data_IF_437001704924
#
_entry.id   IF_437001704924
#
_cell.length_a   1.000
_cell.length_b   1.000
_cell.length_c   1.000
_cell.angle_alpha   90.00
_cell.angle_beta   90.00
_cell.angle_gamma   90.00
#
_symmetry.space_group_name_H-M   'P 1'
#
loop_
_entity.id
_entity.type
_entity.pdbx_description
1 polymer ?
#
# COMPACT_ATOMS: atom_id res chain seq x y z
N UNK A 1 -12.22 -58.27 -58.37
CA UNK A 1 -12.49 -58.28 -57.16
C UNK A 1 -11.25 -56.85 -56.59
N UNK A 2 -11.25 -55.46 -56.62
CA UNK A 2 -10.78 -54.95 -56.05
C UNK A 2 -11.08 -54.00 -55.15
N UNK A 3 -10.39 -54.35 -53.86
CA UNK A 3 -10.86 -53.45 -52.27
C UNK A 3 -9.59 -52.42 -52.33
N UNK A 4 -10.00 -51.27 -52.33
CA UNK A 4 -9.34 -49.86 -52.28
C UNK A 4 -9.78 -49.76 -50.89
N UNK A 5 -8.93 -49.95 -49.84
CA UNK A 5 -8.87 -49.36 -48.56
C UNK A 5 -8.47 -47.95 -48.44
N UNK A 6 -9.37 -47.09 -47.74
CA UNK A 6 -9.21 -45.58 -48.02
C UNK A 6 -8.62 -45.41 -46.26
N UNK A 7 -7.41 -44.48 -46.28
CA UNK A 7 -6.58 -44.41 -45.10
C UNK A 7 -7.37 -42.99 -44.65
N UNK A 8 -7.95 -42.65 -43.62
CA UNK A 8 -8.37 -41.99 -43.08
C UNK A 8 -7.32 -41.27 -41.77
N UNK A 9 -6.33 -40.28 -42.42
CA UNK A 9 -5.68 -39.70 -41.59
C UNK A 9 -6.37 -38.87 -40.62
N UNK A 10 -6.84 -38.81 -38.83
CA UNK A 10 -6.93 -38.23 -37.97
C UNK A 10 -5.93 -37.14 -37.95
N UNK A 11 -5.79 -36.02 -38.31
CA UNK A 11 -5.15 -34.93 -37.11
C UNK A 11 -5.74 -34.34 -36.11
N UNK A 12 -4.80 -34.89 -35.25
CA UNK A 12 -5.17 -34.34 -33.97
C UNK A 12 -4.95 -33.02 -33.80
N UNK A 13 -5.76 -31.89 -33.41
CA UNK A 13 -5.62 -30.61 -33.25
C UNK A 13 -5.21 -30.69 -31.56
N UNK A 14 -3.66 -30.15 -31.24
CA UNK A 14 -3.42 -29.55 -30.04
C UNK A 14 -3.84 -28.62 -30.02
N UNK A 15 -4.49 -28.27 -28.73
CA UNK A 15 -5.19 -26.59 -28.51
C UNK A 15 -4.05 -26.02 -27.62
N UNK A 16 -3.47 -25.23 -28.90
CA UNK A 16 -2.24 -24.10 -28.02
C UNK A 16 -2.82 -23.28 -26.99
N UNK A 17 -2.55 -23.95 -25.69
CA UNK A 17 -2.45 -23.19 -24.61
C UNK A 17 -1.34 -22.31 -24.32
N UNK A 18 -1.72 -20.86 -24.81
CA UNK A 18 -1.25 -19.95 -24.98
C UNK A 18 -0.83 -19.06 -23.35
N UNK A 19 0.46 -19.47 -22.63
CA UNK A 19 0.71 -19.41 -21.45
C UNK A 19 1.49 -17.53 -22.07
N UNK A 20 0.32 -17.05 -21.78
CA UNK A 20 0.54 -15.54 -21.92
C UNK A 20 1.38 -15.45 -20.72
N UNK A 21 2.41 -15.15 -20.52
CA UNK A 21 3.54 -14.83 -20.03
C UNK A 21 3.10 -13.45 -19.35
N UNK A 22 2.33 -12.82 -18.93
CA UNK A 22 1.86 -11.00 -18.36
C UNK A 22 3.03 -10.87 -17.93
N UNK A 23 4.67 -10.61 -18.32
CA UNK A 23 5.61 -9.62 -17.88
C UNK A 23 4.63 -8.51 -17.70
N UNK A 24 3.86 -8.26 -16.78
CA UNK A 24 3.31 -6.86 -16.83
C UNK A 24 4.56 -5.96 -15.59
N UNK A 25 5.48 -5.42 -16.35
CA UNK A 25 6.61 -4.68 -15.83
C UNK A 25 5.60 -3.52 -14.85
N UNK A 26 5.79 -4.12 -13.64
CA UNK A 26 4.92 -3.52 -12.15
C UNK A 26 5.82 -2.01 -12.30
N UNK A 27 5.28 -1.09 -12.84
CA UNK A 27 5.03 0.04 -12.60
C UNK A 27 4.00 0.31 -11.90
N UNK A 28 4.02 1.47 -11.11
CA UNK A 28 3.32 1.92 -10.28
C UNK A 28 1.67 2.18 -10.69
N UNK A 29 0.86 1.18 -9.96
CA UNK A 29 -0.46 1.44 -10.49
C UNK A 29 -1.16 2.30 -9.74
N UNK A 30 -1.99 2.99 -10.35
CA UNK A 30 -2.67 3.17 -9.58
C UNK A 30 -4.40 2.59 -9.44
N UNK A 31 -3.62 1.93 -7.96
CA UNK A 31 -4.63 0.99 -7.81
C UNK A 31 -5.98 1.37 -7.14
N UNK A 32 -7.35 0.62 -6.97
CA UNK A 32 -8.72 1.21 -7.01
C UNK A 32 -8.54 0.84 -5.43
N UNK A 33 -9.52 1.80 -4.68
CA UNK A 33 -9.71 1.34 -3.55
C UNK A 33 -9.99 0.13 -2.51
N UNK A 34 -10.79 -0.78 -3.46
CA UNK A 34 -10.33 -2.18 -3.11
C UNK A 34 -9.28 -2.77 -2.74
N UNK A 35 -7.99 -2.49 -3.97
CA UNK A 35 -7.06 -2.87 -3.76
C UNK A 35 -5.73 -2.92 -3.13
N UNK A 36 -6.03 -1.18 -2.75
CA UNK A 36 -5.40 -0.39 -1.92
C UNK A 36 -5.61 -0.93 -0.14
N UNK A 37 -7.23 -1.19 -0.11
CA UNK A 37 -7.23 -1.58 1.33
C UNK A 37 -6.69 -3.18 1.81
N UNK A 38 -7.00 -3.70 0.55
CA UNK A 38 -6.70 -5.18 0.95
C UNK A 38 -5.03 -5.06 0.98
N UNK A 39 -3.73 -4.07 -0.34
CA UNK A 39 -2.75 -4.76 -0.05
C UNK A 39 -1.72 -3.73 1.46
N UNK A 40 -2.95 -2.74 1.32
CA UNK A 40 -2.08 -1.76 2.36
C UNK A 40 -2.42 -2.25 3.83
N UNK A 41 -3.05 -3.57 4.25
CA UNK A 41 -2.46 -4.49 5.18
C UNK A 41 -1.67 -5.01 5.93
N UNK A 42 -1.07 -4.99 6.77
CA UNK A 42 0.39 -5.38 7.22
C UNK A 42 1.36 -4.26 7.75
N UNK A 43 2.61 -4.73 8.18
CA UNK A 43 3.42 -3.73 8.76
C UNK A 43 4.19 -3.55 7.52
N UNK A 44 4.58 -2.23 7.41
CA UNK A 44 5.87 -1.78 6.61
C UNK A 44 6.35 -0.69 7.58
N UNK A 45 7.57 -0.72 6.44
CA UNK A 45 9.40 0.12 7.53
C UNK A 45 9.74 0.30 6.59
N UNK A 46 10.53 1.56 6.94
CA UNK A 46 11.25 2.43 6.42
C UNK A 46 12.19 3.08 7.50
N UNK A 47 13.41 2.44 7.71
CA UNK A 47 14.56 2.61 7.86
C UNK A 47 14.75 2.37 10.06
N UNK A 48 13.84 3.48 10.38
CA UNK A 48 13.73 3.15 12.16
C UNK A 48 12.00 3.21 11.90
N UNK A 49 11.77 3.55 11.34
CA UNK A 49 9.68 3.77 11.21
C UNK A 49 8.97 2.33 10.71
N UNK A 50 7.83 1.90 11.34
CA UNK A 50 7.49 0.99 11.29
C UNK A 50 5.90 1.44 11.59
N UNK A 51 5.17 0.81 9.81
CA UNK A 51 3.38 1.76 9.97
C UNK A 51 3.13 0.29 9.76
N UNK A 52 1.95 0.35 10.67
CA UNK A 52 1.03 -1.13 10.68
C UNK A 52 0.05 -0.56 10.35
N UNK A 53 -0.97 -1.24 9.83
CA UNK A 53 -2.30 -0.81 8.82
C UNK A 53 -3.49 -2.79 8.98
N UNK A 54 -4.70 -1.98 10.19
CA UNK A 54 -5.44 -3.33 10.66
C UNK A 54 -6.58 -3.50 9.41
N UNK A 55 -6.93 -4.70 9.15
CA UNK A 55 -7.89 -4.91 8.59
C UNK A 55 -9.09 -4.20 9.44
N UNK A 56 -9.34 -3.84 10.32
CA UNK A 56 -10.82 -3.14 11.28
C UNK A 56 -10.28 -1.54 10.80
N UNK A 57 -9.50 -0.96 10.26
CA UNK A 57 -9.17 -0.22 9.84
C UNK A 57 -8.64 1.25 10.67
N UNK A 58 -7.58 0.70 12.03
CA UNK A 58 -6.66 1.23 12.52
C UNK A 58 -5.20 0.92 12.43
N UNK A 59 -4.66 2.18 12.38
CA UNK A 59 -3.02 2.38 12.40
C UNK A 59 -2.15 2.70 13.46
N UNK A 60 -1.16 1.97 13.46
CA UNK A 60 -0.12 2.71 14.41
C UNK A 60 1.31 2.96 13.69
N UNK A 61 2.03 3.64 14.27
CA UNK A 61 3.24 3.83 13.59
C UNK A 61 4.21 4.41 14.64
N UNK A 62 5.18 3.81 14.81
CA UNK A 62 6.36 3.49 15.43
C UNK A 62 7.82 4.17 15.05
N UNK A 63 8.07 4.93 15.59
CA UNK A 63 9.46 5.22 14.94
C UNK A 63 10.65 5.32 16.33
N UNK A 64 11.76 4.59 15.90
CA UNK A 64 12.33 4.24 16.80
C UNK A 64 13.51 4.94 16.58
N UNK A 65 14.41 5.47 18.01
CA UNK A 65 15.85 6.55 17.82
C UNK A 65 15.36 8.05 17.30
N UNK A 66 16.73 8.34 17.72
CA UNK A 66 16.58 10.01 17.67
C UNK A 66 17.15 10.11 19.47
N UNK A 67 17.70 11.77 19.31
CA UNK A 67 18.14 11.54 20.73
C UNK A 67 17.15 11.78 22.30
N UNK A 68 15.38 11.88 21.53
CA UNK A 68 14.30 11.82 22.60
C UNK A 68 13.57 10.44 22.35
N UNK A 69 14.09 9.09 21.96
CA UNK A 69 13.95 8.22 22.68
C UNK A 69 12.61 7.48 21.72
N UNK A 70 12.50 7.86 20.15
CA UNK A 70 11.34 7.32 20.04
C UNK A 70 9.88 7.72 19.84
N UNK A 71 9.06 7.54 18.91
CA UNK A 71 7.67 8.05 19.27
C UNK A 71 6.65 6.95 18.51
N UNK A 72 5.80 6.79 19.07
CA UNK A 72 4.59 6.03 18.85
C UNK A 72 3.30 6.79 18.14
N UNK A 73 2.51 6.61 17.23
CA UNK A 73 1.36 6.83 17.09
C UNK A 73 0.08 6.42 16.46
N UNK A 74 -1.11 6.18 17.41
CA UNK A 74 -2.01 5.49 17.02
C UNK A 74 -3.20 6.12 16.30
N UNK A 75 -3.87 5.26 15.65
CA UNK A 75 -5.30 6.31 14.79
C UNK A 75 -6.03 5.51 13.82
N UNK A 76 -6.90 5.93 12.93
CA UNK A 76 -7.78 5.30 12.30
C UNK A 76 -7.43 5.41 10.63
N UNK A 77 -7.47 4.22 9.62
CA UNK A 77 -7.62 5.01 8.29
C UNK A 77 -8.23 4.80 7.50
N UNK A 78 -8.75 5.32 6.17
CA UNK A 78 -9.79 4.83 5.42
C UNK A 78 -9.07 5.44 3.91
N UNK A 79 -9.31 4.08 2.99
CA UNK A 79 -9.41 4.52 1.46
C UNK A 79 -10.36 4.85 1.03
N UNK A 80 -10.22 6.06 0.16
CA UNK A 80 -11.48 6.64 -0.54
C UNK A 80 -11.00 7.59 -1.72
N UNK A 81 -11.58 7.13 -2.88
CA UNK A 81 -11.12 7.91 -3.89
C UNK A 81 -9.59 7.77 -4.60
N UNK A 82 -9.35 6.84 -4.23
CA UNK A 82 -7.59 6.74 -4.76
C UNK A 82 -7.03 6.83 -3.50
N UNK A 83 -6.79 7.58 -2.65
CA UNK A 83 -6.75 8.37 -1.58
C UNK A 83 -6.68 7.25 -0.15
N UNK A 84 -5.31 7.71 0.36
CA UNK A 84 -5.37 7.47 2.01
C UNK A 84 -5.61 8.33 2.92
N UNK A 85 -6.22 8.17 3.83
CA UNK A 85 -6.80 8.69 4.97
C UNK A 85 -6.43 8.70 6.06
N UNK A 86 -5.33 9.37 6.81
CA UNK A 86 -5.19 8.86 8.69
C UNK A 86 -6.15 10.10 9.05
N UNK A 87 -6.43 9.51 10.27
CA UNK A 87 -7.57 10.27 11.11
C UNK A 87 -7.44 9.27 12.69
N UNK A 88 -8.14 11.23 13.41
CA UNK A 88 -7.68 10.31 14.98
C UNK A 88 -5.85 10.38 15.36
N UNK A 89 -5.22 10.76 14.62
CA UNK A 89 -3.93 10.72 15.15
C UNK A 89 -3.64 10.86 16.53
N UNK A 90 -3.24 10.16 17.29
CA UNK A 90 -2.96 10.65 18.70
C UNK A 90 -1.19 10.19 18.90
N UNK A 91 -0.10 10.18 19.48
CA UNK A 91 0.90 9.92 19.86
C UNK A 91 1.23 10.48 20.96
N UNK A 92 2.91 10.56 21.20
CA UNK A 92 3.72 11.26 22.03
C UNK A 92 4.64 12.30 21.11
N UNK A 93 4.45 12.06 19.71
CA UNK A 93 5.46 12.68 18.93
C UNK A 93 4.92 14.37 18.22
N UNK A 94 5.80 14.77 17.88
CA UNK A 94 5.85 16.32 17.22
C UNK A 94 4.44 16.53 16.50
N UNK A 95 3.67 15.56 15.79
CA UNK A 95 2.34 15.41 15.29
C UNK A 95 1.39 15.32 16.35
N UNK A 96 1.15 16.75 16.54
CA UNK A 96 0.43 16.98 17.65
C UNK A 96 -1.24 16.30 17.26
N UNK A 97 -1.97 15.90 18.67
CA UNK A 97 -2.77 14.83 18.48
C UNK A 97 -4.39 15.42 17.71
N UNK A 98 -5.00 14.53 17.00
CA UNK A 98 -6.22 14.94 15.96
C UNK A 98 -6.21 15.72 15.37
N UNK A 99 -5.43 14.87 14.21
CA UNK A 99 -5.00 16.13 12.78
C UNK A 99 -5.30 15.30 12.25
N UNK A 100 -6.08 15.63 10.93
CA UNK A 100 -6.34 14.39 9.43
C UNK A 100 -5.21 14.60 8.99
N UNK A 101 -4.79 13.65 7.86
CA UNK A 101 -3.78 13.11 6.91
C UNK A 101 -4.57 12.55 5.46
N UNK A 102 -4.27 13.43 4.37
CA UNK A 102 -4.95 12.82 3.45
C UNK A 102 -3.47 12.89 2.27
N UNK A 103 -3.32 11.70 2.09
CA UNK A 103 -2.30 11.30 1.11
C UNK A 103 -2.67 10.69 -0.19
N UNK A 104 -1.92 10.40 -1.52
CA UNK A 104 -2.22 9.85 -2.60
C UNK A 104 -1.39 8.88 -1.76
N UNK A 105 -1.51 7.27 -2.52
CA UNK A 105 -0.89 6.27 -2.17
C UNK A 105 -0.28 5.31 -3.81
N UNK A 106 1.35 5.37 -3.85
CA UNK A 106 1.67 4.49 -4.96
C UNK A 106 1.83 3.16 -4.32
N UNK A 107 1.29 2.09 -5.14
CA UNK A 107 2.11 1.41 -4.46
C UNK A 107 2.38 0.24 -5.56
N UNK A 108 3.72 -0.95 -5.31
CA UNK A 108 3.77 -1.90 -5.84
C UNK A 108 3.43 -3.20 -4.89
N UNK A 109 2.48 -4.23 -5.74
CA UNK A 109 1.59 -5.13 -4.41
C UNK A 109 2.53 -5.62 -3.59
N UNK A 110 2.32 -6.22 -2.22
CA UNK A 110 3.51 -6.83 -1.60
C UNK A 110 5.23 -6.58 -1.31
N UNK A 111 5.39 -5.42 -2.29
CA UNK A 111 6.83 -4.92 -2.36
C UNK A 111 7.02 -3.66 -1.43
N UNK A 112 6.20 -2.78 -2.08
CA UNK A 112 6.86 -1.09 -1.84
C UNK A 112 5.53 -0.13 -2.06
N UNK A 113 5.10 0.44 -0.78
CA UNK A 113 3.79 1.71 -1.01
C UNK A 113 5.03 3.09 -0.53
N UNK A 114 4.65 3.55 -1.16
CA UNK A 114 4.67 5.39 -0.86
C UNK A 114 3.25 6.05 -0.77
N UNK A 115 3.57 7.02 0.50
CA UNK A 115 2.73 8.18 0.68
C UNK A 115 3.33 9.74 -0.28
N UNK A 116 2.54 9.93 -1.23
CA UNK A 116 2.87 11.25 -1.80
C UNK A 116 1.94 12.24 -1.30
N UNK A 117 2.36 13.43 -1.76
CA UNK A 117 1.33 14.77 -2.09
C UNK A 117 0.47 14.70 -0.87
N UNK A 118 0.24 14.53 0.26
CA UNK A 118 0.02 14.32 1.85
C UNK A 118 -0.30 15.69 2.35
N UNK A 119 -1.15 16.11 2.39
CA UNK A 119 -2.20 17.29 3.00
C UNK A 119 -2.56 17.47 4.50
N UNK A 120 -2.10 18.07 5.31
CA UNK A 120 -2.66 17.79 6.82
C UNK A 120 -3.99 18.69 6.76
N UNK A 121 -5.59 17.83 7.36
CA UNK A 121 -6.30 18.82 6.93
C UNK A 121 -6.65 18.94 9.05
N UNK A 122 -6.91 20.36 9.41
CA UNK A 122 -7.38 20.68 10.78
C UNK A 122 -9.07 19.76 10.86
N UNK A 123 -9.48 19.87 11.92
CA UNK A 123 -10.62 19.20 12.34
C UNK A 123 -12.14 19.42 11.32
N UNK A 124 -11.52 20.98 10.72
CA UNK A 124 -12.68 21.40 9.73
C UNK A 124 -12.63 21.14 8.65
N UNK A 125 -11.78 20.19 7.82
CA UNK A 125 -11.56 20.18 6.93
C UNK A 125 -10.47 20.99 5.90
N UNK A 126 -9.91 21.93 6.72
CA UNK A 126 -8.91 23.25 6.08
C UNK A 126 -7.60 22.52 5.97
N UNK A 127 -7.22 22.38 4.83
CA UNK A 127 -5.54 21.81 4.70
C UNK A 127 -4.44 23.57 5.75
N UNK A 128 -4.03 22.38 6.27
CA UNK A 128 -2.74 23.81 6.97
C UNK A 128 -1.68 23.50 6.09
N UNK A 129 -1.82 24.44 5.99
CA UNK A 129 0.40 25.16 5.55
C UNK A 129 0.98 25.02 6.43
N UNK A 130 1.43 23.85 7.03
CA UNK A 130 2.69 23.98 7.96
C UNK A 130 4.04 23.22 7.34
N UNK A 131 4.91 24.22 7.83
CA UNK A 131 6.17 24.21 7.38
C UNK A 131 7.11 22.97 8.12
N UNK A 132 6.77 22.73 8.83
CA UNK A 132 7.48 21.52 9.83
C UNK A 132 6.52 20.02 9.37
N UNK A 133 6.90 19.12 8.06
CA UNK A 133 6.27 18.45 7.44
C UNK A 133 6.99 17.13 8.32
N UNK A 134 6.78 16.86 9.72
CA UNK A 134 7.29 15.82 10.24
C UNK A 134 6.84 14.44 9.68
N UNK A 135 5.98 14.25 9.02
CA UNK A 135 4.73 13.52 8.78
C UNK A 135 5.53 11.79 8.11
N UNK A 136 4.68 11.05 7.89
CA UNK A 136 4.87 10.25 6.97
C UNK A 136 4.84 10.74 5.80
N UNK A 137 4.83 11.77 5.59
CA UNK A 137 5.50 12.68 3.87
C UNK A 137 6.76 12.52 3.68
N UNK A 138 7.62 12.33 4.63
CA UNK A 138 9.34 11.58 4.28
C UNK A 138 9.57 10.58 4.87
N UNK A 139 8.13 9.88 4.39
CA UNK A 139 8.67 8.45 4.04
C UNK A 139 8.61 8.32 2.64
N UNK A 140 9.85 7.97 1.93
CA UNK A 140 10.48 7.34 0.53
C UNK A 140 10.02 6.20 0.36
N UNK A 141 10.06 5.03 0.69
CA UNK A 141 9.41 3.82 0.18
C UNK A 141 9.76 2.82 1.32
N UNK A 142 8.29 2.86 1.45
CA UNK A 142 8.26 1.29 3.12
C UNK A 142 8.12 0.19 2.19
N UNK A 143 8.71 -0.64 3.13
CA UNK A 143 8.46 -2.18 2.41
C UNK A 143 7.83 -2.71 3.06
N UNK A 144 7.14 -4.00 2.65
CA UNK A 144 6.53 -5.10 3.78
C UNK A 144 7.07 -5.86 4.51
N UNK A 145 7.13 -5.52 5.68
CA UNK A 145 7.74 -6.58 6.80
C UNK A 145 7.62 -7.60 7.19
N UNK A 146 7.76 -8.42 6.35
CA UNK A 146 7.86 -10.00 6.97
C UNK A 146 7.54 -10.40 8.18
N UNK A 147 7.93 -9.77 8.95
CA UNK A 147 8.06 -9.63 10.80
C UNK A 147 7.20 -8.91 11.46
N UNK A 148 5.75 -9.44 11.46
CA UNK A 148 5.56 -8.59 12.74
C UNK A 148 6.02 -9.04 13.69
N UNK A 149 7.13 -9.02 14.53
CA UNK A 149 7.48 -8.78 15.91
C UNK A 149 6.12 -7.98 16.82
N UNK A 150 5.78 -9.24 17.69
CA UNK A 150 4.33 -8.95 18.28
C UNK A 150 5.17 -8.16 19.83
#
# INVERSE_FOLDING_TARGET
MRRRARAIALLAALPLVAILSMTAQAGDLKATDGEIKALLQGCWHEGNSLLCFERTGRFTERVSGGAEGGWAYLGSYRVAAGKLRLNNMRGDGPITANRQMICDVLMRPRVSFRLINCARSDRGGRAVDDAYSYLPAQFGYLFLSETISE
#
